data_IF_444381761669
#
_entry.id   IF_444381761669
#
_cell.length_a   1.000
_cell.length_b   1.000
_cell.length_c   1.000
_cell.angle_alpha   90.00
_cell.angle_beta   90.00
_cell.angle_gamma   90.00
#
_symmetry.space_group_name_H-M   'P 1'
#
loop_
_entity.id
_entity.type
_entity.pdbx_description
1 polymer ?
#
# COMPACT_ATOMS: atom_id res chain seq x y z
N UNK A 1 22.29 3.36 5.67
CA UNK A 1 21.98 4.31 4.96
C UNK A 1 20.69 5.03 5.57
N UNK A 2 19.96 4.79 5.46
CA UNK A 2 18.39 5.11 5.98
C UNK A 2 18.50 6.36 7.23
N UNK A 3 19.39 6.09 8.32
CA UNK A 3 19.92 6.98 9.50
C UNK A 3 20.27 8.49 9.29
N UNK A 4 21.03 9.13 8.35
CA UNK A 4 21.42 9.91 8.35
C UNK A 4 20.44 11.18 7.49
N UNK A 5 19.20 10.83 7.00
CA UNK A 5 17.78 11.20 6.07
C UNK A 5 17.48 11.18 6.40
N UNK A 6 16.88 10.37 7.53
CA UNK A 6 14.95 10.36 8.01
C UNK A 6 14.48 11.39 8.59
N UNK A 7 15.20 12.42 8.87
CA UNK A 7 14.37 13.77 9.40
C UNK A 7 13.62 14.54 8.13
N UNK A 8 13.95 13.91 7.27
CA UNK A 8 12.84 14.39 5.81
C UNK A 8 11.48 13.83 5.91
N UNK A 9 11.17 12.91 6.25
CA UNK A 9 9.46 12.54 6.46
C UNK A 9 8.93 13.18 7.57
N UNK A 10 9.90 14.43 8.51
CA UNK A 10 9.14 15.42 9.33
C UNK A 10 9.11 16.53 8.77
N UNK A 11 9.60 16.85 7.46
CA UNK A 11 9.49 17.62 7.12
C UNK A 11 8.23 18.17 6.57
N UNK A 12 7.04 18.81 6.05
CA UNK A 12 5.81 19.03 6.03
C UNK A 12 5.52 18.53 4.71
N UNK A 13 4.75 18.23 3.97
CA UNK A 13 4.64 17.65 2.71
C UNK A 13 5.82 17.35 1.49
N UNK A 14 6.96 17.20 2.44
CA UNK A 14 7.99 16.58 1.52
C UNK A 14 7.77 14.87 0.90
N UNK A 15 7.25 14.35 1.96
CA UNK A 15 6.82 12.59 1.39
C UNK A 15 6.12 12.77 0.40
N UNK A 16 4.84 13.39 0.35
CA UNK A 16 4.04 13.56 -0.59
C UNK A 16 4.19 14.25 -2.18
N UNK A 17 5.55 15.64 -1.93
CA UNK A 17 6.28 15.79 -3.06
C UNK A 17 7.30 14.99 -3.69
N UNK A 18 7.50 13.71 -2.95
CA UNK A 18 8.53 12.69 -3.26
C UNK A 18 7.74 11.95 -4.18
N UNK A 19 6.48 10.81 -3.86
CA UNK A 19 5.54 10.54 -4.25
C UNK A 19 5.29 10.82 -5.37
N UNK A 20 4.71 11.93 -5.55
CA UNK A 20 4.41 12.42 -6.95
C UNK A 20 5.60 12.66 -8.03
N UNK A 21 6.69 13.33 -7.69
CA UNK A 21 7.76 13.31 -8.61
C UNK A 21 7.90 11.39 -9.22
N UNK A 22 7.58 10.61 -7.72
CA UNK A 22 7.96 9.41 -8.48
C UNK A 22 6.77 9.14 -8.98
N UNK A 23 5.50 9.17 -9.01
CA UNK A 23 4.26 8.94 -9.98
C UNK A 23 3.94 9.24 -11.51
N UNK A 24 5.13 10.67 -11.45
CA UNK A 24 5.41 11.03 -13.04
C UNK A 24 6.53 10.25 -13.44
N UNK A 25 7.77 10.39 -12.10
CA UNK A 25 8.63 8.99 -13.00
C UNK A 25 7.73 7.78 -13.97
N UNK A 26 7.21 6.89 -12.94
CA UNK A 26 6.57 6.23 -13.27
C UNK A 26 5.72 5.84 -14.34
N UNK A 27 4.90 7.02 -14.88
CA UNK A 27 4.27 7.40 -15.51
C UNK A 27 5.22 7.47 -16.94
N UNK A 28 6.00 7.94 -16.74
CA UNK A 28 7.35 7.48 -17.94
C UNK A 28 7.30 6.60 -17.81
N UNK A 29 8.44 5.54 -17.45
CA UNK A 29 9.00 4.66 -17.60
C UNK A 29 8.15 3.09 -17.11
N UNK A 30 7.06 3.12 -16.57
CA UNK A 30 6.20 2.26 -16.48
C UNK A 30 4.99 1.77 -16.20
N UNK A 31 4.22 2.99 -17.55
CA UNK A 31 2.83 3.63 -16.98
C UNK A 31 1.52 2.59 -16.66
N UNK A 32 1.94 0.65 -17.36
CA UNK A 32 1.29 -0.25 -17.01
C UNK A 32 0.88 -0.37 -15.14
N UNK A 33 2.15 0.07 -14.32
CA UNK A 33 1.84 -0.11 -13.21
C UNK A 33 1.11 1.14 -12.50
N UNK A 34 0.97 2.10 -13.09
CA UNK A 34 -0.11 3.15 -12.62
C UNK A 34 -1.51 2.57 -13.02
N UNK A 35 -1.95 1.89 -14.16
CA UNK A 35 -2.99 1.00 -14.42
C UNK A 35 -3.60 0.02 -13.36
N UNK A 36 -2.24 -0.40 -12.85
CA UNK A 36 -2.68 -1.64 -11.81
C UNK A 36 -2.99 -1.03 -10.61
N UNK A 37 -2.32 0.11 -10.25
CA UNK A 37 -2.75 1.20 -9.15
C UNK A 37 -4.30 1.32 -8.97
N UNK A 38 -4.44 1.49 -10.49
CA UNK A 38 -5.70 2.51 -10.78
C UNK A 38 -7.26 1.08 -10.57
N UNK A 39 -6.31 -0.29 -10.98
CA UNK A 39 -7.32 -1.31 -10.27
C UNK A 39 -7.66 -2.10 -9.03
N UNK A 40 -6.52 -1.58 -8.29
CA UNK A 40 -6.72 -1.74 -6.65
C UNK A 40 -7.53 -0.18 -6.21
N UNK A 41 -7.42 0.49 -6.93
CA UNK A 41 -8.23 1.97 -6.33
C UNK A 41 -9.53 1.60 -6.63
N UNK A 42 -10.36 0.98 -8.15
CA UNK A 42 -11.75 0.77 -8.49
C UNK A 42 -12.10 -0.32 -7.62
N UNK A 43 -11.23 -1.62 -7.44
CA UNK A 43 -11.43 -2.84 -6.22
C UNK A 43 -11.91 -2.20 -4.79
N UNK A 44 -10.94 -0.96 -4.87
CA UNK A 44 -11.52 -0.87 -3.23
C UNK A 44 -12.67 0.04 -3.03
N UNK A 45 -12.68 1.17 -4.19
CA UNK A 45 -14.17 1.80 -4.05
C UNK A 45 -15.49 1.27 -4.44
N UNK A 46 -15.59 0.03 -4.65
CA UNK A 46 -16.35 -1.04 -4.59
C UNK A 46 -16.89 -1.56 -3.55
N UNK A 47 -16.58 -1.34 -2.82
CA UNK A 47 -16.18 -1.91 -1.00
C UNK A 47 -17.38 -0.88 0.06
N UNK A 48 -18.19 -1.27 0.19
CA UNK A 48 -18.79 -0.58 0.91
C UNK A 48 -18.43 0.10 2.31
N UNK A 49 -18.49 1.97 2.33
CA UNK A 49 -17.93 2.18 3.62
C UNK A 49 -16.31 2.41 3.29
N UNK A 50 -16.09 2.11 2.59
CA UNK A 50 -14.41 2.65 2.17
C UNK A 50 -14.27 4.57 1.66
N UNK A 51 -12.80 4.81 1.59
CA UNK A 51 -13.15 6.43 0.80
C UNK A 51 -11.10 5.89 0.63
N UNK A 52 -10.99 6.88 -0.83
CA UNK A 52 -9.75 7.00 -1.03
C UNK A 52 -8.94 8.56 -0.53
N UNK A 53 -8.03 8.52 0.22
CA UNK A 53 -7.10 10.02 0.59
C UNK A 53 -5.79 9.76 0.20
N UNK A 54 -5.09 10.78 0.55
CA UNK A 54 -3.83 10.84 0.47
C UNK A 54 -2.94 10.13 1.86
N UNK A 55 -1.85 9.31 1.50
CA UNK A 55 -1.02 8.82 2.94
C UNK A 55 -0.47 9.75 3.25
N UNK A 56 -0.07 9.89 4.82
CA UNK A 56 0.56 11.62 4.95
C UNK A 56 2.18 10.86 4.89
N UNK A 57 2.92 9.75 4.18
CA UNK A 57 4.06 9.23 3.43
C UNK A 57 4.19 9.39 2.33
N UNK A 58 3.60 9.62 1.63
CA UNK A 58 3.03 9.71 0.09
C UNK A 58 1.75 8.42 -0.49
N UNK A 59 1.52 8.50 -1.09
CA UNK A 59 0.98 7.24 -1.73
C UNK A 59 -0.34 7.72 -1.56
N UNK A 60 -1.71 6.77 -2.05
CA UNK A 60 -2.78 6.52 -2.19
C UNK A 60 -3.24 5.87 -0.54
N UNK A 61 -3.55 6.26 -0.29
CA UNK A 61 -4.17 5.76 0.88
C UNK A 61 -5.92 5.22 1.03
N UNK A 62 -6.13 3.93 1.44
CA UNK A 62 -7.49 3.00 1.59
C UNK A 62 -8.02 3.11 2.93
N UNK A 63 -8.94 3.64 3.08
CA UNK A 63 -10.10 3.67 4.75
C UNK A 63 -11.13 3.06 4.53
N UNK A 64 -11.17 2.71 5.83
CA UNK A 64 -13.07 2.30 6.36
C UNK A 64 -13.35 2.98 7.38
N UNK A 65 -14.57 3.60 7.21
CA UNK A 65 -15.06 4.76 8.05
C UNK A 65 -14.03 5.46 8.66
N UNK A 66 -12.55 6.49 7.57
CA UNK A 66 -12.00 7.25 7.97
C UNK A 66 -11.03 6.88 9.01
N UNK A 67 -10.59 5.07 8.73
CA UNK A 67 -9.38 4.57 9.58
C UNK A 67 -8.50 4.28 8.37
N UNK A 68 -7.75 3.64 8.15
CA UNK A 68 -6.85 3.22 6.84
C UNK A 68 -6.23 2.12 7.40
N UNK A 69 -6.62 1.24 6.46
CA UNK A 69 -6.08 -0.21 6.66
C UNK A 69 -5.36 -0.24 5.58
N UNK A 70 -5.36 0.15 4.48
CA UNK A 70 -4.06 -0.26 3.56
C UNK A 70 -3.54 1.15 2.47
N UNK A 71 -2.21 1.85 2.01
CA UNK A 71 -2.41 2.03 1.17
C UNK A 71 -1.22 1.66 -0.13
N UNK A 72 -1.16 2.72 -1.46
CA UNK A 72 0.25 2.53 -2.20
C UNK A 72 1.07 3.48 -2.38
N UNK A 73 1.98 3.22 -2.63
CA UNK A 73 3.23 4.09 -2.92
C UNK A 73 2.94 3.69 -4.56
N UNK A 74 3.46 5.10 -5.32
CA UNK A 74 3.75 5.47 -6.55
C UNK A 74 4.64 4.20 -7.81
N UNK A 75 5.49 3.75 -6.64
CA UNK A 75 6.41 2.80 -6.80
C UNK A 75 5.87 1.34 -7.32
N UNK A 76 4.53 0.66 -6.72
CA UNK A 76 3.97 -0.76 -6.26
C UNK A 76 4.11 -1.27 -5.20
N UNK A 77 4.63 -0.30 -4.13
CA UNK A 77 4.38 -1.12 -2.90
C UNK A 77 3.16 -0.65 -1.83
N UNK A 78 2.55 -2.23 -2.09
CA UNK A 78 1.45 -2.20 -1.53
C UNK A 78 1.54 -2.28 0.34
N UNK A 79 1.12 -1.57 0.78
CA UNK A 79 1.46 -1.95 2.30
C UNK A 79 0.32 -2.05 3.24
N UNK A 80 0.06 -3.09 3.48
CA UNK A 80 -1.85 -3.45 4.07
C UNK A 80 -1.97 -3.88 5.46
N UNK A 81 -2.95 -3.87 6.27
CA UNK A 81 -3.08 -3.87 7.56
C UNK A 81 -3.81 -5.47 8.24
N UNK A 82 -3.40 -6.11 8.23
CA UNK A 82 -3.95 -7.82 8.23
C UNK A 82 -4.12 -8.02 9.69
N UNK A 83 -5.05 -8.87 9.28
CA UNK A 83 -5.03 -9.52 11.01
C UNK A 83 -3.40 -10.40 11.34
N UNK A 84 -2.80 -10.39 12.54
CA UNK A 84 -1.39 -11.41 12.78
C UNK A 84 -1.49 -12.88 12.65
N UNK A 85 -2.59 -13.55 12.77
CA UNK A 85 -2.80 -14.86 12.28
C UNK A 85 -2.71 -15.10 10.81
N UNK A 86 -3.28 -14.64 9.83
CA UNK A 86 -3.81 -14.58 8.65
C UNK A 86 -2.01 -14.32 8.05
N UNK A 87 -1.19 -13.05 8.57
CA UNK A 87 -0.31 -12.30 7.85
C UNK A 87 0.73 -13.33 8.62
N UNK A 88 0.84 -14.27 9.70
CA UNK A 88 1.68 -15.46 9.98
C UNK A 88 1.47 -16.73 8.52
N UNK A 89 -0.23 -17.12 8.79
CA UNK A 89 -0.24 -18.09 7.15
C UNK A 89 0.30 -17.56 6.25
N UNK A 90 0.28 -16.52 5.29
CA UNK A 90 0.67 -16.35 4.36
C UNK A 90 2.61 -15.71 4.38
N UNK A 91 2.79 -15.50 4.90
CA UNK A 91 4.63 -15.63 5.88
C UNK A 91 4.98 -16.51 5.27
N UNK A 92 4.39 -18.23 5.76
CA UNK A 92 4.78 -19.26 5.44
C UNK A 92 4.96 -19.60 4.26
N UNK A 93 3.70 -18.89 3.02
CA UNK A 93 3.35 -19.12 2.30
C UNK A 93 4.69 -18.95 1.16
N UNK A 94 5.34 -17.96 1.52
CA UNK A 94 6.47 -16.98 1.30
C UNK A 94 6.07 -15.63 0.21
N UNK A 95 5.22 -15.75 0.43
CA UNK A 95 4.09 -14.84 -0.58
C UNK A 95 3.79 -13.00 -0.38
N UNK A 96 4.56 -12.77 0.97
CA UNK A 96 4.45 -11.57 1.13
C UNK A 96 5.75 -11.26 2.07
N UNK A 97 6.08 -10.34 2.14
CA UNK A 97 7.25 -9.64 2.95
C UNK A 97 6.91 -8.63 4.51
N UNK A 98 7.45 -8.81 5.90
CA UNK A 98 6.73 -7.93 6.79
C UNK A 98 7.11 -6.61 6.37
N UNK A 99 6.11 -6.03 7.07
CA UNK A 99 6.37 -4.34 6.85
C UNK A 99 7.91 -4.04 7.33
N UNK A 100 8.51 -3.11 6.45
CA UNK A 100 10.19 -2.78 7.01
C UNK A 100 10.32 -2.01 8.50
N UNK A 101 8.96 -1.27 8.71
CA UNK A 101 8.78 -0.96 9.91
C UNK A 101 8.65 -1.37 11.42
N UNK A 102 7.29 -1.73 11.27
CA UNK A 102 6.16 -2.06 12.00
C UNK A 102 5.95 -4.25 11.79
N UNK A 103 7.28 -4.94 11.90
CA UNK A 103 7.67 -6.42 12.18
C UNK A 103 6.47 -6.68 13.18
N UNK A 104 6.26 -6.11 13.84
CA UNK A 104 5.38 -6.80 15.05
C UNK A 104 4.02 -6.53 14.84
N UNK A 105 3.94 -5.95 14.09
CA UNK A 105 2.17 -5.61 13.59
C UNK A 105 1.83 -6.58 12.41
N UNK A 106 0.44 -6.28 11.71
CA UNK A 106 -0.41 -6.90 11.21
C UNK A 106 -0.25 -6.20 10.04
N UNK A 107 0.67 -5.42 10.34
CA UNK A 107 1.52 -4.22 8.58
C UNK A 107 2.38 -5.16 7.58
N UNK A 108 1.85 -5.95 6.69
CA UNK A 108 2.39 -6.20 5.76
C UNK A 108 3.01 -5.56 3.87
N UNK A 109 4.18 -5.58 3.58
CA UNK A 109 4.22 -5.21 2.14
C UNK A 109 4.75 -6.13 1.44
N UNK A 110 3.67 -5.53 0.52
CA UNK A 110 3.29 -6.41 -1.00
C UNK A 110 3.97 -5.40 -2.60
N UNK A 111 4.66 -6.12 -2.96
CA UNK A 111 5.34 -5.57 -4.49
C UNK A 111 4.99 -5.87 -5.48
N UNK A 112 3.92 -5.03 -6.65
CA UNK A 112 3.51 -4.83 -7.85
C UNK A 112 4.51 -4.92 -8.99
N UNK A 113 4.71 -6.38 -9.28
CA UNK A 113 5.57 -6.54 -10.10
C UNK A 113 5.20 -6.95 -11.59
N UNK A 114 4.21 -7.67 -11.14
CA UNK A 114 3.19 -8.36 -12.69
C UNK A 114 1.59 -8.02 -12.48
N UNK A 115 1.20 -8.34 -13.82
CA UNK A 115 -0.42 -8.34 -13.33
C UNK A 115 -1.29 -9.28 -12.89
N UNK A 116 -0.51 -10.16 -12.52
CA UNK A 116 -0.89 -11.49 -11.81
C UNK A 116 -1.02 -11.07 -10.24
N UNK A 117 0.09 -10.19 -9.46
CA UNK A 117 0.16 -9.63 -8.60
C UNK A 117 -1.26 -8.44 -8.26
N UNK A 118 -1.85 -7.71 -9.17
CA UNK A 118 -2.84 -6.88 -8.87
C UNK A 118 -3.82 -8.33 -8.45
N UNK A 119 -4.40 -9.01 -9.09
CA UNK A 119 -5.54 -9.93 -8.36
C UNK A 119 -5.22 -10.76 -6.88
N UNK A 120 -3.87 -10.69 -6.76
CA UNK A 120 -3.17 -11.26 -5.06
C UNK A 120 -3.28 -9.56 -4.32
N UNK A 121 -3.05 -8.67 -4.97
CA UNK A 121 -2.96 -7.44 -3.73
C UNK A 121 -4.72 -7.04 -3.69
N UNK A 122 -5.83 -7.76 -4.74
CA UNK A 122 -7.09 -7.42 -4.13
C UNK A 122 -7.42 -8.50 -3.41
N UNK A 123 -7.25 -9.91 -3.41
CA UNK A 123 -7.33 -10.43 -2.25
C UNK A 123 -7.07 -10.28 -0.86
N UNK A 124 -5.63 -9.82 -0.87
CA UNK A 124 -5.54 -9.19 0.40
C UNK A 124 -5.77 -7.86 0.66
N UNK A 125 -6.04 -7.30 0.07
CA UNK A 125 -7.32 -5.65 0.18
C UNK A 125 -8.30 -5.97 0.45
N UNK A 126 -9.07 -7.17 -0.06
CA UNK A 126 -10.75 -7.48 0.77
C UNK A 126 -10.54 -8.42 2.31
N UNK A 127 -9.50 -9.20 2.59
CA UNK A 127 -9.02 -9.82 3.83
C UNK A 127 -8.57 -8.31 5.06
N UNK A 128 -7.86 -7.64 4.32
CA UNK A 128 -8.03 -5.95 5.16
C UNK A 128 -9.17 -5.30 5.43
N UNK A 129 -9.94 -5.30 4.56
CA UNK A 129 -11.62 -4.70 4.49
C UNK A 129 -12.65 -5.46 5.38
N UNK A 130 -12.32 -6.79 5.31
CA UNK A 130 -13.31 -7.97 6.37
C UNK A 130 -12.88 -7.59 7.55
N UNK A 131 -11.37 -7.12 7.95
CA UNK A 131 -11.18 -7.22 9.14
C UNK A 131 -11.29 -5.87 9.87
N UNK A 132 -10.97 -4.74 8.67
CA UNK A 132 -11.38 -3.08 9.69
C UNK A 132 -12.79 -2.72 9.66
N UNK A 133 -13.94 -4.15 9.04
CA UNK A 133 -15.30 -3.94 8.92
C UNK A 133 -15.59 -4.48 10.40
#
# INVERSE_FOLDING_TARGET
MVKRVGFLKDIPLLAILFDSLMRFWMFIAKPELLNWIDDLEENVKGMPGTTIGIHKYGGTAFNYLGKEFAHVHSNGLVDILLNKELKKSLMIEGKIKDHHVFKNSGWISFYLHNKQDVAYACYLLKKAYDRAR
#
